data_IF_298319460911
#
_entry.id   IF_298319460911
#
_cell.length_a   1.000
_cell.length_b   1.000
_cell.length_c   1.000
_cell.angle_alpha   90.00
_cell.angle_beta   90.00
_cell.angle_gamma   90.00
#
_symmetry.space_group_name_H-M   'P 1'
#
loop_
_entity.id
_entity.type
_entity.pdbx_description
1 polymer ?
#
# COMPACT_ATOMS: atom_id res chain seq x y z
N UNK A 1 -20.70 23.14 3.34
CA UNK A 1 -19.31 23.34 2.74
C UNK A 1 -19.27 22.78 1.44
N UNK A 2 -19.31 23.32 0.30
CA UNK A 2 -18.95 21.99 -1.14
C UNK A 2 -17.67 22.67 -1.47
N UNK A 3 -16.95 21.66 -2.20
CA UNK A 3 -15.46 21.86 -3.24
C UNK A 3 -15.55 23.02 -3.86
N UNK A 4 -16.17 23.74 -4.19
CA UNK A 4 -16.35 25.04 -4.43
C UNK A 4 -16.27 26.05 -3.80
N UNK A 5 -16.74 26.12 -2.44
CA UNK A 5 -16.27 26.90 -1.43
C UNK A 5 -14.79 26.50 -0.88
N UNK A 6 -14.54 25.33 -0.43
CA UNK A 6 -13.34 24.77 -0.27
C UNK A 6 -12.19 25.70 -1.09
N UNK A 7 -12.53 25.62 -2.63
CA UNK A 7 -11.33 26.04 -3.33
C UNK A 7 -11.50 27.94 -3.04
N UNK A 8 -12.41 28.49 -3.08
CA UNK A 8 -12.80 29.81 -2.90
C UNK A 8 -11.72 30.22 -1.34
N UNK A 9 -11.85 29.51 -0.52
CA UNK A 9 -11.13 29.75 0.80
C UNK A 9 -9.31 29.21 0.23
N UNK A 10 -9.13 28.32 -0.41
CA UNK A 10 -7.72 28.01 -0.70
C UNK A 10 -6.87 29.47 -1.49
N UNK A 11 -7.87 29.99 -2.74
CA UNK A 11 -7.56 30.93 -2.85
C UNK A 11 -7.17 32.33 -2.17
N UNK A 12 -7.76 32.45 -1.12
CA UNK A 12 -7.53 33.71 0.04
C UNK A 12 -6.14 33.19 0.26
N UNK A 13 -5.57 32.39 0.24
CA UNK A 13 -4.51 32.10 1.69
C UNK A 13 -3.16 32.79 0.42
N UNK A 14 -2.38 32.77 1.41
CA UNK A 14 -0.75 33.61 0.80
C UNK A 14 -0.30 32.33 -0.16
N UNK A 15 0.38 32.60 -0.56
CA UNK A 15 1.17 31.66 -2.01
C UNK A 15 1.75 30.58 -1.24
N UNK A 16 2.79 30.50 -0.18
CA UNK A 16 2.93 29.63 0.76
C UNK A 16 2.12 28.68 1.52
N UNK A 17 1.22 29.10 1.76
CA UNK A 17 -0.34 28.33 2.20
C UNK A 17 -0.57 27.02 0.91
N UNK A 18 -0.74 27.92 -0.10
CA UNK A 18 -1.58 27.51 -1.11
C UNK A 18 -0.02 26.54 -1.97
N UNK A 19 1.02 26.99 -1.66
CA UNK A 19 1.83 26.35 -2.70
C UNK A 19 2.20 24.70 -1.23
N UNK A 20 2.08 24.95 0.15
CA UNK A 20 2.13 23.76 0.83
C UNK A 20 0.86 22.67 0.62
N UNK A 21 -0.37 23.13 0.62
CA UNK A 21 -1.35 22.82 -0.14
C UNK A 21 -0.88 21.81 -1.12
N UNK A 22 -0.96 22.05 -2.44
CA UNK A 22 -0.63 21.67 -3.47
C UNK A 22 0.36 20.40 -3.01
N UNK A 23 2.24 20.66 -2.28
CA UNK A 23 2.42 19.60 -2.14
C UNK A 23 2.11 18.46 -1.35
N UNK A 24 1.14 18.77 -0.35
CA UNK A 24 0.63 17.78 0.38
C UNK A 24 -0.46 17.03 -0.52
N UNK A 25 -1.29 17.67 -0.98
CA UNK A 25 -1.66 16.72 -1.83
C UNK A 25 -1.44 16.06 -3.06
N UNK A 26 -0.16 16.51 -3.49
CA UNK A 26 0.40 15.65 -4.47
C UNK A 26 1.23 14.50 -3.93
N UNK A 27 1.74 14.61 -2.60
CA UNK A 27 2.46 13.22 -2.01
C UNK A 27 1.00 12.28 -1.60
N UNK A 28 0.25 13.33 -1.02
CA UNK A 28 -1.64 11.87 -1.11
C UNK A 28 -1.14 11.16 -1.56
N UNK A 29 -1.99 11.72 -3.36
CA UNK A 29 -2.36 11.20 -4.36
C UNK A 29 -0.85 10.09 -4.82
N UNK A 30 0.22 10.24 -4.60
CA UNK A 30 1.25 9.42 -5.12
C UNK A 30 1.10 8.22 -4.12
N UNK A 31 0.91 8.38 -2.15
CA UNK A 31 1.13 7.40 -1.61
C UNK A 31 -0.12 6.53 -1.57
N UNK A 32 -1.13 7.25 -2.13
CA UNK A 32 -2.69 6.44 -2.28
C UNK A 32 -2.58 5.33 -3.41
N UNK A 33 -1.68 5.58 -4.51
CA UNK A 33 -1.54 5.18 -5.92
C UNK A 33 -0.27 3.84 -5.34
N UNK A 34 0.76 3.88 -4.77
CA UNK A 34 1.15 3.41 -4.25
C UNK A 34 1.13 2.37 -3.51
N UNK A 35 0.23 2.65 -2.19
CA UNK A 35 -0.70 1.85 -1.54
C UNK A 35 -1.70 0.38 -2.36
N UNK A 36 -2.34 1.10 -3.15
CA UNK A 36 -2.94 0.37 -4.50
C UNK A 36 -2.43 -0.58 -5.11
N UNK A 37 -1.12 -0.17 -5.43
CA UNK A 37 0.02 -1.06 -6.34
C UNK A 37 0.39 -2.26 -5.15
N UNK A 38 0.77 -1.88 -3.81
CA UNK A 38 1.21 -2.59 -3.11
C UNK A 38 0.15 -4.05 -2.94
N UNK A 39 -1.38 -3.62 -2.55
CA UNK A 39 -2.32 -3.98 -1.81
C UNK A 39 -2.49 -5.27 -3.19
N UNK A 40 -2.70 -5.03 -4.73
CA UNK A 40 -3.16 -5.33 -5.59
C UNK A 40 -1.73 -6.35 -5.86
N UNK A 41 -0.72 -6.35 -5.78
CA UNK A 41 0.63 -7.28 -5.82
C UNK A 41 0.67 -8.07 -5.23
N UNK A 42 0.25 -7.67 -3.35
CA UNK A 42 0.24 -9.02 -2.38
C UNK A 42 -1.05 -9.85 -2.49
N UNK A 43 -2.27 -9.39 -3.57
CA UNK A 43 -3.43 -10.17 -3.57
C UNK A 43 -2.79 -11.16 -4.82
N UNK A 44 -2.40 -10.72 -5.52
CA UNK A 44 -1.70 -11.58 -6.57
C UNK A 44 -0.71 -12.93 -6.14
N UNK A 45 0.47 -12.44 -5.22
CA UNK A 45 1.17 -13.26 -4.66
C UNK A 45 0.47 -14.50 -3.63
N UNK A 46 -0.50 -13.64 -2.92
CA UNK A 46 -1.35 -14.37 -2.06
C UNK A 46 -2.19 -15.49 -2.62
N UNK A 47 -2.52 -15.23 -4.04
CA UNK A 47 -3.21 -15.99 -4.94
C UNK A 47 -2.03 -17.48 -5.26
N UNK A 48 -1.33 -16.85 -5.76
CA UNK A 48 0.25 -17.95 -6.10
C UNK A 48 0.47 -18.78 -5.08
N UNK A 49 0.96 -17.95 -4.28
CA UNK A 49 1.17 -18.89 -3.08
C UNK A 49 -0.37 -20.08 -2.66
N UNK A 50 -1.50 -19.63 -2.86
CA UNK A 50 -2.77 -20.47 -2.07
C UNK A 50 -2.82 -21.68 -3.50
N UNK A 51 -2.68 -21.57 -4.71
CA UNK A 51 -2.65 -22.45 -5.74
C UNK A 51 -1.27 -22.89 -6.21
N UNK A 52 -0.03 -22.57 -6.04
CA UNK A 52 1.20 -23.18 -6.12
C UNK A 52 1.97 -24.02 -5.07
N UNK A 53 1.70 -25.31 -5.39
CA UNK A 53 2.30 -26.37 -4.52
C UNK A 53 3.92 -26.30 -4.16
N UNK A 54 4.54 -25.44 -4.90
CA UNK A 54 5.79 -25.53 -5.30
C UNK A 54 6.19 -24.51 -4.45
N UNK A 55 5.32 -23.11 -3.85
CA UNK A 55 5.58 -22.35 -3.20
C UNK A 55 5.12 -22.95 -1.62
N UNK A 56 4.60 -24.00 -1.15
CA UNK A 56 4.51 -24.64 0.24
C UNK A 56 5.41 -25.70 0.38
N UNK A 57 6.16 -25.94 -0.85
CA UNK A 57 6.28 -27.86 -0.86
C UNK A 57 7.50 -27.98 0.15
N UNK A 58 7.73 -26.73 1.27
CA UNK A 58 8.08 -27.08 2.88
C UNK A 58 7.72 -27.33 4.15
N UNK A 59 6.44 -27.03 3.49
CA UNK A 59 5.44 -26.58 4.97
C UNK A 59 5.03 -27.36 5.32
N UNK A 60 5.19 -29.04 4.65
CA UNK A 60 4.91 -30.35 5.50
C UNK A 60 6.01 -30.32 6.19
N UNK A 61 7.20 -30.19 6.04
CA UNK A 61 8.19 -30.56 6.94
C UNK A 61 8.20 -29.71 8.17
N UNK A 62 7.92 -28.36 8.50
CA UNK A 62 7.23 -27.82 9.63
C UNK A 62 6.95 -28.49 10.67
N UNK A 63 6.05 -29.80 10.17
CA UNK A 63 5.16 -30.51 11.14
C UNK A 63 5.90 -31.88 11.42
N UNK A 64 7.49 -31.90 11.17
CA UNK A 64 8.31 -33.17 10.76
C UNK A 64 9.44 -33.00 12.10
N UNK A 65 8.94 -34.13 12.93
CA UNK A 65 9.94 -34.13 14.42
C UNK A 65 11.42 -33.98 14.04
N UNK A 66 12.17 -32.74 14.53
CA UNK A 66 13.80 -31.99 14.31
C UNK A 66 14.25 -33.40 14.75
N UNK A 67 15.21 -34.15 13.71
CA UNK A 67 15.97 -35.24 14.24
C UNK A 67 17.36 -34.74 14.29
N UNK A 68 17.49 -34.66 15.81
CA UNK A 68 18.96 -33.96 15.68
C UNK A 68 19.81 -34.98 16.31
N UNK A 69 20.83 -35.52 15.46
CA UNK A 69 22.09 -36.39 16.01
C UNK A 69 22.65 -35.60 17.20
N UNK A 70 22.56 -36.65 18.05
CA UNK A 70 23.71 -36.74 19.25
C UNK A 70 24.72 -36.89 19.10
#
# INVERSE_FOLDING_TARGET
>A
MGTRDILKEIKKLPVSKRMLIVEKTLKAIRESDTKRKMVKASEKLLKDYKSDGDLTAFTLLDYQEFYETR
#
